data_IF_119592139444
#
_entry.id   IF_119592139444
#
_cell.length_a   1.000
_cell.length_b   1.000
_cell.length_c   1.000
_cell.angle_alpha   90.00
_cell.angle_beta   90.00
_cell.angle_gamma   90.00
#
_symmetry.space_group_name_H-M   'P 1'
#
loop_
_entity.id
_entity.type
_entity.pdbx_description
1 polymer ?
#
# COMPACT_ATOMS: atom_id res chain seq x y z
N UNK A 1 -4.80 19.07 -26.02
CA UNK A 1 -5.00 18.06 -26.39
C UNK A 1 -5.53 17.65 -24.81
N UNK A 2 -6.72 17.55 -24.28
CA UNK A 2 -7.26 17.03 -23.10
C UNK A 2 -7.17 15.42 -23.47
N UNK A 3 -6.19 14.50 -22.23
CA UNK A 3 -6.34 13.42 -21.73
C UNK A 3 -7.39 13.35 -21.00
N UNK A 4 -8.78 12.84 -21.44
CA UNK A 4 -9.14 12.07 -20.47
C UNK A 4 -8.49 10.91 -19.96
N UNK A 5 -8.21 11.48 -18.50
CA UNK A 5 -7.45 10.89 -17.50
C UNK A 5 -9.11 10.03 -17.09
N UNK A 6 -9.21 9.09 -17.39
CA UNK A 6 -10.17 7.97 -16.91
C UNK A 6 -9.64 7.77 -15.80
N UNK A 7 -10.76 8.81 -15.14
CA UNK A 7 -11.02 8.89 -13.61
C UNK A 7 -12.01 6.81 -13.09
N UNK A 8 -11.06 6.27 -12.92
CA UNK A 8 -12.15 5.38 -12.32
C UNK A 8 -12.18 5.42 -11.19
N UNK A 9 -13.67 5.17 -10.40
CA UNK A 9 -14.38 5.51 -9.26
C UNK A 9 -13.68 4.01 -8.11
N UNK A 10 -14.00 4.41 -7.20
CA UNK A 10 -13.00 2.98 -6.13
C UNK A 10 -13.93 1.31 -6.57
N UNK A 11 -15.04 1.96 -6.42
CA UNK A 11 -16.44 0.71 -6.56
C UNK A 11 -16.03 -0.19 -7.96
N UNK A 12 -15.49 0.51 -9.19
CA UNK A 12 -15.66 0.40 -10.82
C UNK A 12 -13.75 -0.41 -10.36
N UNK A 13 -13.33 0.17 -10.04
CA UNK A 13 -11.79 -0.36 -9.55
C UNK A 13 -11.65 -2.11 -8.81
N UNK A 14 -12.45 -2.14 -7.94
CA UNK A 14 -12.91 -3.11 -7.06
C UNK A 14 -13.57 -4.42 -8.00
N UNK A 15 -14.74 -3.82 -8.99
CA UNK A 15 -15.46 -4.99 -9.72
C UNK A 15 -14.34 -5.30 -10.77
N UNK A 16 -13.83 -4.49 -11.04
CA UNK A 16 -12.76 -4.82 -12.47
C UNK A 16 -11.29 -6.17 -12.02
N UNK A 17 -11.12 -5.54 -10.58
CA UNK A 17 -9.82 -6.35 -9.50
C UNK A 17 -10.87 -7.85 -9.95
N UNK A 18 -11.89 -7.97 -9.39
CA UNK A 18 -12.47 -9.28 -9.51
C UNK A 18 -12.72 -10.15 -10.83
N UNK A 19 -12.36 -9.71 -11.32
CA UNK A 19 -12.36 -10.43 -13.12
C UNK A 19 -10.83 -11.00 -13.58
N UNK A 20 -10.81 -11.96 -14.27
CA UNK A 20 -9.73 -12.10 -14.51
C UNK A 20 -8.81 -11.67 -15.21
N UNK A 21 -9.78 -11.18 -16.47
CA UNK A 21 -9.10 -10.57 -17.51
C UNK A 21 -8.88 -8.98 -17.14
N UNK A 22 -9.39 -8.37 -16.20
CA UNK A 22 -9.44 -7.29 -15.96
C UNK A 22 -8.22 -6.46 -14.82
N UNK A 23 -8.09 -7.87 -13.98
CA UNK A 23 -7.22 -7.88 -12.46
C UNK A 23 -5.91 -6.82 -12.90
N UNK A 24 -5.13 -7.29 -13.47
CA UNK A 24 -3.80 -6.40 -13.57
C UNK A 24 -4.00 -4.57 -14.21
N UNK A 25 -4.84 -4.44 -14.98
CA UNK A 25 -5.37 -3.16 -15.38
C UNK A 25 -6.14 -2.44 -14.30
N UNK A 26 -7.03 -3.13 -13.45
CA UNK A 26 -7.79 -2.50 -12.26
C UNK A 26 -6.58 -2.59 -11.19
N UNK A 27 -5.69 -3.27 -11.05
CA UNK A 27 -4.53 -2.78 -9.78
C UNK A 27 -3.83 -1.76 -10.20
N UNK A 28 -3.33 -1.77 -11.67
CA UNK A 28 -2.41 -0.55 -12.06
C UNK A 28 -2.76 0.81 -11.79
N UNK A 29 -4.65 0.92 -12.21
CA UNK A 29 -5.08 1.90 -12.02
C UNK A 29 -5.10 2.29 -10.25
N UNK A 30 -5.85 1.61 -9.54
CA UNK A 30 -5.17 1.57 -8.31
C UNK A 30 -3.93 2.20 -7.65
N UNK A 31 -2.57 1.41 -7.96
CA UNK A 31 -1.15 1.62 -7.56
C UNK A 31 -1.16 3.26 -8.23
N UNK A 32 -1.39 3.69 -9.82
CA UNK A 32 -1.37 4.70 -9.78
C UNK A 32 -2.17 6.06 -8.87
N UNK A 33 -3.43 5.45 -8.44
CA UNK A 33 -4.48 6.44 -7.74
C UNK A 33 -4.01 6.52 -6.39
N UNK A 34 -3.02 5.66 -5.72
CA UNK A 34 -2.97 5.78 -4.57
C UNK A 34 -1.55 6.21 -3.99
N UNK A 35 -0.56 5.97 -4.95
CA UNK A 35 0.52 5.60 -4.57
C UNK A 35 1.79 6.67 -3.98
N UNK A 36 1.11 8.12 -4.55
CA UNK A 36 1.39 9.53 -3.68
C UNK A 36 0.90 9.67 -2.35
N UNK A 37 -0.39 9.29 -2.42
CA UNK A 37 -1.02 9.34 -0.98
C UNK A 37 -0.44 8.45 0.22
N UNK A 38 -0.26 7.15 0.01
CA UNK A 38 0.43 6.26 1.01
C UNK A 38 1.66 6.47 0.48
N UNK A 39 2.43 6.69 0.27
CA UNK A 39 3.57 7.19 0.25
C UNK A 39 3.85 8.05 1.37
N UNK A 40 3.60 9.64 0.98
CA UNK A 40 3.32 10.60 2.04
C UNK A 40 3.09 9.94 3.73
N UNK A 41 1.95 9.28 3.19
CA UNK A 41 1.46 8.69 4.60
C UNK A 41 2.13 8.35 5.34
N UNK A 42 3.04 7.03 4.87
CA UNK A 42 4.06 6.17 5.15
C UNK A 42 5.28 7.24 5.93
N UNK A 43 5.70 7.70 4.94
CA UNK A 43 6.48 8.60 4.96
C UNK A 43 6.86 9.67 6.21
N UNK A 44 5.65 10.04 6.74
CA UNK A 44 5.62 10.50 8.09
C UNK A 44 5.51 9.08 8.92
N UNK A 45 5.94 8.04 9.44
CA UNK A 45 5.79 7.50 9.73
C UNK A 45 7.23 6.86 9.94
N UNK A 46 7.87 6.78 8.89
CA UNK A 46 9.14 6.05 8.82
C UNK A 46 10.17 7.34 8.36
N UNK A 47 11.00 7.69 8.68
CA UNK A 47 12.01 8.92 8.59
C UNK A 47 12.42 8.45 7.23
N UNK A 48 13.48 7.44 7.25
CA UNK A 48 14.38 7.36 5.92
C UNK A 48 13.20 7.19 4.65
N UNK A 49 13.93 7.58 3.48
CA UNK A 49 13.09 7.91 2.22
C UNK A 49 13.42 6.60 1.41
N UNK A 50 14.52 5.68 1.62
CA UNK A 50 14.67 4.23 0.90
C UNK A 50 13.37 3.31 1.49
N UNK A 51 13.48 3.36 3.36
CA UNK A 51 12.63 2.68 4.13
C UNK A 51 11.41 2.80 3.12
N UNK A 52 11.30 4.77 3.19
CA UNK A 52 9.54 4.54 3.15
C UNK A 52 9.11 3.78 1.68
N UNK A 53 9.86 4.14 0.34
CA UNK A 53 9.85 2.93 -0.62
C UNK A 53 9.59 1.41 -0.34
N UNK A 54 10.24 0.70 0.40
CA UNK A 54 10.30 -0.26 1.11
C UNK A 54 8.52 -0.69 1.28
N UNK A 55 8.76 -0.24 2.56
CA UNK A 55 7.79 -0.24 3.18
C UNK A 55 6.08 -0.03 2.02
N UNK A 56 6.28 1.14 1.33
CA UNK A 56 5.19 1.09 0.11
C UNK A 56 4.72 -0.28 -1.01
N UNK A 57 6.15 -0.73 -1.14
CA UNK A 57 6.33 -1.53 -2.09
C UNK A 57 5.75 -3.24 -0.87
N UNK A 58 6.06 -3.05 -0.24
CA UNK A 58 5.17 -4.10 0.56
C UNK A 58 3.45 -3.72 0.46
N UNK A 59 3.44 -3.18 1.31
CA UNK A 59 2.18 -2.48 1.17
C UNK A 59 1.58 -2.68 -0.02
N UNK A 60 1.16 -2.05 -0.99
CA UNK A 60 0.93 -2.76 -2.13
C UNK A 60 1.12 -4.02 -2.71
N UNK A 61 1.49 -5.08 -2.27
CA UNK A 61 1.87 -6.48 -2.43
C UNK A 61 0.85 -7.44 -1.22
N UNK A 62 0.61 -6.71 -0.32
CA UNK A 62 -0.51 -6.54 1.05
C UNK A 62 -2.07 -6.60 0.00
N UNK A 63 -1.69 -5.45 -0.49
CA UNK A 63 -3.30 -4.98 -1.59
C UNK A 63 -3.78 -5.80 -2.47
N UNK A 64 -2.54 -6.29 -2.84
CA UNK A 64 -2.89 -7.26 -4.41
C UNK A 64 -3.52 -8.67 -3.87
N UNK A 65 -2.89 -9.09 -2.80
CA UNK A 65 -3.09 -10.18 -2.53
C UNK A 65 -4.60 -9.98 -1.74
N UNK A 66 -4.67 -9.25 -0.82
CA UNK A 66 -6.16 -8.74 0.29
C UNK A 66 -7.53 -8.64 -0.43
N UNK A 67 -7.68 -7.52 -1.76
CA UNK A 67 -8.34 -7.08 -2.51
C UNK A 67 -9.60 -7.79 -2.95
N UNK A 68 -9.13 -8.74 -3.29
CA UNK A 68 -10.14 -9.69 -3.94
C UNK A 68 -11.32 -10.37 -2.35
N UNK A 69 -10.53 -9.97 -1.34
CA UNK A 69 -11.26 -10.35 -0.24
C UNK A 69 -11.90 -9.47 0.53
N UNK A 70 -11.93 -8.22 0.03
CA UNK A 70 -12.08 -7.07 0.54
C UNK A 70 -13.92 -7.00 0.40
N UNK A 71 -14.22 -6.51 1.63
CA UNK A 71 -16.04 -6.89 1.51
C UNK A 71 -16.65 -5.50 1.87
N UNK A 72 -15.91 -4.51 1.24
CA UNK A 72 -16.55 -2.94 1.65
C UNK A 72 -17.57 -2.60 2.88
N UNK A 73 -16.81 -2.80 3.46
CA UNK A 73 -17.76 -2.49 5.27
C UNK A 73 -17.12 -1.20 5.44
N UNK A 74 -16.00 -0.46 4.97
CA UNK A 74 -15.55 0.72 4.54
C UNK A 74 -14.92 1.56 3.40
N UNK A 75 -14.85 2.54 3.07
CA UNK A 75 -14.29 2.91 1.93
C UNK A 75 -12.66 2.27 1.41
N UNK A 76 -12.66 2.37 0.70
CA UNK A 76 -11.64 1.80 0.04
C UNK A 76 -10.50 2.57 0.07
N UNK A 77 -10.32 3.96 0.06
CA UNK A 77 -9.29 4.32 1.04
C UNK A 77 -8.73 4.18 2.22
N UNK A 78 -9.94 4.27 3.14
CA UNK A 78 -9.90 3.63 4.60
C UNK A 78 -8.81 2.73 4.83
N UNK A 79 -9.04 1.22 3.98
CA UNK A 79 -8.39 0.04 3.97
C UNK A 79 -7.06 0.30 3.89
N UNK A 80 -7.16 0.57 2.52
CA UNK A 80 -5.74 0.96 2.14
C UNK A 80 -4.53 1.20 3.07
N UNK A 81 -5.54 2.62 3.76
CA UNK A 81 -4.38 3.30 4.60
C UNK A 81 -4.35 2.68 6.30
N UNK A 82 -4.85 1.72 6.54
CA UNK A 82 -5.22 1.14 7.18
C UNK A 82 -3.46 -0.18 7.40
N UNK A 83 -3.69 -0.90 5.98
CA UNK A 83 -2.64 -1.85 5.72
C UNK A 83 -1.33 -0.73 5.57
N UNK A 84 -1.03 0.24 5.01
CA UNK A 84 0.20 1.05 5.07
C UNK A 84 0.29 1.67 6.77
N UNK A 85 -0.43 1.91 7.60
CA UNK A 85 -0.32 2.52 8.79
C UNK A 85 0.62 1.26 9.73
N UNK A 86 -0.50 -0.15 9.03
CA UNK A 86 -0.20 -1.58 9.60
C UNK A 86 1.74 -1.69 9.27
N UNK A 87 1.48 -1.77 8.12
CA UNK A 87 3.30 -2.33 7.70
C UNK A 87 3.57 -1.22 7.72
N UNK A 88 3.88 0.15 8.10
CA UNK A 88 4.68 1.08 8.80
C UNK A 88 5.16 0.74 10.48
N UNK A 89 3.87 0.60 11.16
CA UNK A 89 4.42 0.20 12.31
C UNK A 89 5.12 -1.55 12.70
N UNK A 90 4.72 -2.26 11.57
CA UNK A 90 5.88 -3.32 12.12
C UNK A 90 7.39 -3.42 11.29
N UNK A 91 7.21 -2.38 10.11
CA UNK A 91 8.41 -2.29 9.72
C UNK A 91 9.57 -1.54 10.56
N UNK A 92 8.98 -0.64 12.01
CA UNK A 92 9.40 0.11 12.95
C UNK A 92 9.75 -0.35 13.72
N UNK A 93 8.81 -1.42 14.17
CA UNK A 93 9.32 -2.60 15.18
C UNK A 93 10.26 -3.80 15.06
N UNK A 94 10.38 -3.86 13.44
CA UNK A 94 11.55 -4.82 13.27
C UNK A 94 12.85 -3.70 13.11
N UNK A 95 13.16 -3.15 12.85
CA UNK A 95 13.93 -2.06 12.71
C UNK A 95 14.39 -1.56 14.02
N UNK A 96 13.57 -1.58 15.46
CA UNK A 96 13.76 -1.29 16.60
C UNK A 96 14.65 -2.95 17.60
N UNK A 97 14.06 -3.79 16.97
CA UNK A 97 14.90 -5.50 17.44
C UNK A 97 16.15 -5.45 16.53
N UNK A 98 16.56 -5.05 15.34
CA UNK A 98 17.40 -5.18 14.85
C UNK A 98 18.83 -4.30 15.47
N UNK A 99 18.58 -3.11 15.84
CA UNK A 99 19.09 -2.33 16.96
C UNK A 99 19.20 -2.55 18.23
N UNK A 100 18.60 -3.40 19.04
CA UNK A 100 18.52 -3.71 20.33
C UNK A 100 19.63 -4.89 20.56
N UNK A 101 19.75 -5.35 19.39
CA UNK A 101 21.03 -6.54 19.62
C UNK A 101 22.35 -6.12 20.39
N UNK A 102 22.68 -6.42 21.27
CA UNK A 102 24.04 -6.40 21.81
C UNK A 102 25.05 -6.65 20.57
N UNK A 103 26.37 -5.96 20.26
CA UNK A 103 27.34 -6.81 20.00
C UNK A 103 28.32 -7.23 20.92
N UNK A 104 27.48 -8.72 21.67
CA UNK A 104 28.88 -9.52 22.43
C UNK A 104 29.42 -10.33 21.17
N UNK A 105 30.33 -10.06 20.75
CA UNK A 105 31.52 -11.72 20.59
C UNK A 105 32.78 -10.50 19.70
N UNK A 106 33.85 -10.49 20.62
CA UNK A 106 35.03 -10.16 20.66
C UNK A 106 35.81 -10.59 21.49
#
# INVERSE_FOLDING_TARGET
MQKHRKHMEDKEIINKFNQTATKNDAYTVLVKKYQEKLYWHIRRMVLDHDDANDVLQNTFLKIWNGLAGFKEHSQLYTWLYRIATNESLSFIEQQKRKSAVPFDDV
#
